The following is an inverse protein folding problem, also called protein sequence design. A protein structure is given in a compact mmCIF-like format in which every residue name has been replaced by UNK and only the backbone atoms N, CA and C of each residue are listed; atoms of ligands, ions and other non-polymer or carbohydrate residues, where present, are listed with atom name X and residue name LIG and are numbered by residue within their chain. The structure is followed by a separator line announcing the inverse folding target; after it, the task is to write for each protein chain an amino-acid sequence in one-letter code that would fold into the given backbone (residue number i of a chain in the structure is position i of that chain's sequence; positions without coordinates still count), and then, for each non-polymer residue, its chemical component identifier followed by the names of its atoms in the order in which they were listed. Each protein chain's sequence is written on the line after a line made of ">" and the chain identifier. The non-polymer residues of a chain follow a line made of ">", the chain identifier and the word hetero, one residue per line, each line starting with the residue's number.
data_IF_838430536249
#
_entry.id   IF_838430536249
#
_cell.length_a   1.000
_cell.length_b   1.000
_cell.length_c   1.000
_cell.angle_alpha   90.00
_cell.angle_beta   90.00
_cell.angle_gamma   90.00
#
_symmetry.space_group_name_H-M   'P 1'
#
loop_
_entity.id
_entity.type
_entity.pdbx_description
1 polymer ?
#
# COMPACT_ATOMS: atom_id res chain seq x y z
N UNK A 1 -28.09 -4.07 0.87
CA UNK A 1 -27.68 -4.16 -0.38
C UNK A 1 -26.72 -3.37 -0.78
N UNK A 2 -25.54 -2.38 -0.21
CA UNK A 2 -24.85 -1.31 -1.08
C UNK A 2 -23.40 -1.82 -0.46
N UNK A 3 -22.86 -3.00 -0.65
CA UNK A 3 -21.06 -2.80 -1.13
C UNK A 3 -21.10 -2.29 -2.11
N UNK A 4 -21.12 -0.80 -2.14
CA UNK A 4 -20.06 0.20 -3.01
C UNK A 4 -18.51 -0.33 -2.65
N UNK A 5 -18.55 -1.58 -3.68
CA UNK A 5 -17.10 -1.11 -3.97
C UNK A 5 -16.62 -0.40 -4.78
N UNK A 6 -16.09 0.32 -3.35
CA UNK A 6 -15.75 2.02 -4.42
C UNK A 6 -14.94 2.18 -5.40
N UNK A 7 -15.95 1.83 -6.71
CA UNK A 7 -15.05 2.35 -8.08
C UNK A 7 -14.47 3.05 -8.20
N UNK A 8 -13.28 2.58 -8.63
CA UNK A 8 -11.77 3.52 -8.58
C UNK A 8 -12.16 4.46 -9.77
N UNK A 9 -11.90 5.67 -9.30
CA UNK A 9 -11.88 6.74 -9.63
C UNK A 9 -11.02 7.14 -10.78
N UNK A 10 -10.47 7.41 -12.04
CA UNK A 10 -9.49 7.55 -12.15
C UNK A 10 -8.75 8.86 -12.10
N UNK A 11 -7.54 9.05 -12.05
CA UNK A 11 -7.34 10.03 -11.05
C UNK A 11 -6.38 10.74 -12.46
N UNK A 12 -7.07 12.35 -12.55
CA UNK A 12 -5.45 13.06 -13.34
C UNK A 12 -4.16 13.25 -12.95
N UNK A 13 -3.15 12.58 -13.28
CA UNK A 13 -1.58 12.76 -12.93
C UNK A 13 -1.32 13.65 -13.16
N UNK A 14 -1.09 14.50 -14.24
CA UNK A 14 -0.36 15.40 -14.60
C UNK A 14 -0.94 16.06 -13.26
N UNK A 15 -2.47 17.09 -13.26
CA UNK A 15 -3.00 18.06 -12.86
C UNK A 15 -2.40 17.79 -11.32
N UNK A 16 -2.28 16.26 -10.64
CA UNK A 16 -2.14 15.89 -9.57
C UNK A 16 -0.86 16.10 -9.15
N UNK A 17 0.07 16.45 -10.20
CA UNK A 17 0.98 16.17 -9.69
C UNK A 17 2.11 17.74 -10.04
N UNK A 18 1.17 17.96 -11.00
CA UNK A 18 1.68 19.67 -10.96
C UNK A 18 1.58 20.26 -9.43
N UNK A 19 -0.02 20.23 -9.20
CA UNK A 19 -0.43 20.94 -7.44
C UNK A 19 0.48 20.26 -6.44
N UNK A 20 0.91 18.96 -6.31
CA UNK A 20 1.90 18.66 -5.69
C UNK A 20 2.98 19.22 -5.50
N UNK A 21 3.64 19.16 -6.72
CA UNK A 21 5.16 19.82 -7.27
C UNK A 21 5.19 21.23 -6.64
N UNK A 22 3.88 22.11 -6.98
CA UNK A 22 4.16 23.41 -6.52
C UNK A 22 3.99 23.51 -5.24
N UNK A 23 3.48 22.54 -4.28
CA UNK A 23 3.09 22.64 -2.88
C UNK A 23 4.38 22.48 -2.41
N UNK A 24 4.92 21.63 -2.81
CA UNK A 24 6.26 20.59 -2.34
C UNK A 24 7.36 21.96 -2.30
N UNK A 25 7.39 22.48 -3.78
CA UNK A 25 8.54 23.64 -3.97
C UNK A 25 8.29 24.42 -3.53
N UNK A 26 6.93 25.13 -3.07
CA UNK A 26 6.95 26.17 -1.52
C UNK A 26 7.31 25.71 -0.54
N UNK A 27 7.25 24.54 -0.19
CA UNK A 27 7.65 24.13 1.13
C UNK A 27 9.58 24.20 0.67
N UNK A 28 9.92 24.14 -0.28
CA UNK A 28 11.21 23.81 -0.66
C UNK A 28 12.04 25.70 -0.93
N UNK A 29 11.45 26.43 -1.18
CA UNK A 29 11.68 27.92 -1.03
C UNK A 29 10.95 28.39 0.38
N UNK A 30 10.65 27.62 1.09
CA UNK A 30 10.74 27.98 2.20
C UNK A 30 11.71 28.15 3.16
N UNK A 31 12.11 26.66 3.12
CA UNK A 31 12.91 25.85 3.52
C UNK A 31 14.88 26.41 3.14
N UNK A 32 14.68 26.67 2.14
CA UNK A 32 15.87 27.63 1.30
C UNK A 32 15.69 28.60 1.74
N UNK A 33 14.83 29.28 1.95
CA UNK A 33 14.68 31.15 2.67
C UNK A 33 15.39 31.03 4.37
N UNK A 34 15.42 30.09 4.73
CA UNK A 34 15.79 29.44 5.91
C UNK A 34 17.10 29.70 6.66
N UNK A 35 17.19 28.62 5.51
CA UNK A 35 18.68 27.87 5.17
C UNK A 35 19.39 29.22 4.66
N UNK A 36 19.41 30.42 3.74
CA UNK A 36 20.06 31.51 3.24
C UNK A 36 20.28 32.52 4.34
N UNK A 37 19.30 32.18 5.00
CA UNK A 37 19.10 33.32 6.63
C UNK A 37 19.97 32.82 7.42
N UNK A 38 20.46 31.39 7.60
CA UNK A 38 21.27 30.87 8.74
C UNK A 38 22.77 30.46 8.06
N UNK A 39 23.23 31.50 7.21
CA UNK A 39 24.41 31.18 6.52
C UNK A 39 25.18 32.28 6.91
N UNK A 40 26.58 31.37 7.48
CA UNK A 40 28.01 32.66 7.79
C UNK A 40 28.15 33.62 7.06
N UNK A 41 27.82 33.84 5.85
CA UNK A 41 28.49 34.99 4.41
C UNK A 41 26.76 35.01 4.15
N UNK A 42 26.26 36.60 4.26
CA UNK A 42 25.35 37.30 3.90
C UNK A 42 25.47 37.00 1.99
N UNK A 43 24.60 36.59 1.98
CA UNK A 43 24.39 36.25 0.15
C UNK A 43 23.64 37.17 -0.60
N UNK A 44 22.53 37.71 0.32
CA UNK A 44 21.35 38.54 0.06
C UNK A 44 20.30 37.59 -0.33
N UNK A 45 18.89 38.43 -0.59
CA UNK A 45 17.87 37.35 -1.59
C UNK A 45 17.70 36.43 -2.51
N UNK A 46 19.04 36.60 -3.82
CA UNK A 46 19.56 36.13 -4.75
C UNK A 46 20.30 34.97 -3.94
N UNK A 47 20.78 34.69 -2.70
CA UNK A 47 21.55 32.83 -2.75
C UNK A 47 20.29 32.63 -2.45
N UNK A 48 19.00 32.65 -1.90
CA UNK A 48 18.05 31.32 -1.93
C UNK A 48 17.83 30.42 -3.34
N UNK A 49 18.21 31.46 -4.32
CA UNK A 49 17.89 30.48 -6.12
C UNK A 49 19.31 29.70 -6.18
N UNK A 50 20.51 30.86 -6.03
CA UNK A 50 21.67 29.96 -6.63
C UNK A 50 22.53 29.19 -5.48
N UNK A 51 22.61 29.75 -4.36
CA UNK A 51 23.20 29.44 -3.24
C UNK A 51 22.44 27.82 -2.68
N UNK A 52 21.14 27.89 -2.59
CA UNK A 52 20.12 27.00 -1.65
C UNK A 52 18.91 26.18 -2.36
N UNK A 53 19.55 27.18 -3.92
CA UNK A 53 18.15 26.44 -4.46
C UNK A 53 18.28 25.13 -5.14
N UNK A 54 19.07 24.63 -4.66
CA UNK A 54 19.11 22.93 -4.72
C UNK A 54 18.21 22.06 -3.72
N UNK A 55 17.72 22.84 -2.50
CA UNK A 55 16.62 22.14 -2.00
C UNK A 55 15.31 22.57 -2.37
N UNK A 56 15.06 23.54 -3.29
CA UNK A 56 13.83 23.75 -3.95
C UNK A 56 13.45 22.78 -5.14
N UNK A 57 14.58 22.03 -5.70
CA UNK A 57 14.37 21.65 -6.21
C UNK A 57 14.40 19.86 -6.30
N UNK A 58 15.11 19.79 -4.83
CA UNK A 58 15.06 18.44 -4.15
C UNK A 58 13.30 18.19 -3.96
N UNK A 59 12.78 19.55 -2.73
CA UNK A 59 11.44 18.79 -2.27
C UNK A 59 10.41 18.92 -3.62
N UNK A 60 10.55 20.25 -4.45
CA UNK A 60 9.92 19.40 -5.77
C UNK A 60 9.84 18.45 -6.72
N UNK A 61 11.21 17.77 -6.52
CA UNK A 61 11.37 16.54 -7.61
C UNK A 61 10.77 15.53 -6.58
N UNK A 62 10.89 15.32 -5.45
CA UNK A 62 10.40 14.67 -3.80
C UNK A 62 8.73 14.67 -4.23
N UNK A 63 8.47 15.58 -4.36
CA UNK A 63 7.04 15.69 -4.15
C UNK A 63 6.25 15.29 -5.83
N UNK A 64 6.81 15.59 -6.68
CA UNK A 64 6.63 15.48 -8.16
C UNK A 64 6.63 13.69 -8.16
N UNK A 65 7.59 13.23 -8.22
CA UNK A 65 7.85 12.00 -8.18
C UNK A 65 7.01 11.20 -7.80
N UNK A 66 6.58 11.42 -6.25
CA UNK A 66 6.17 10.44 -5.58
C UNK A 66 4.33 10.57 -6.08
N UNK A 67 3.81 12.06 -6.22
CA UNK A 67 2.49 12.13 -7.04
C UNK A 67 1.91 11.39 -8.10
N UNK A 68 3.21 11.30 -9.13
CA UNK A 68 2.94 10.76 -10.49
C UNK A 68 3.09 9.35 -10.55
N UNK A 69 3.88 8.63 -9.69
CA UNK A 69 4.36 7.10 -9.38
C UNK A 69 3.26 7.09 -8.63
N UNK A 70 2.69 7.34 -7.72
CA UNK A 70 1.37 6.91 -7.16
C UNK A 70 -0.06 7.09 -7.55
N UNK A 71 -0.04 8.36 -8.63
CA UNK A 71 -1.19 8.17 -9.24
C UNK A 71 -1.09 7.48 -10.71
N UNK A 72 -0.19 7.07 -11.18
CA UNK A 72 0.18 6.20 -12.32
C UNK A 72 -0.21 4.81 -11.78
N UNK A 73 0.29 4.09 -10.73
CA UNK A 73 -0.12 3.14 -10.51
C UNK A 73 -1.01 2.62 -9.83
N UNK A 74 -2.04 3.83 -9.11
CA UNK A 74 -3.76 3.69 -9.17
C UNK A 74 -4.01 3.38 -10.37
N UNK A 75 -4.06 4.26 -11.36
CA UNK A 75 -4.30 4.29 -12.50
C UNK A 75 -4.32 3.09 -13.33
N UNK A 76 -2.96 2.55 -13.22
CA UNK A 76 -2.59 0.89 -13.74
C UNK A 76 -3.71 -0.43 -13.14
N UNK A 77 -3.54 -0.32 -11.60
CA UNK A 77 -4.20 -0.92 -11.27
C UNK A 77 -5.70 -0.93 -10.85
N UNK A 78 -6.20 0.75 -11.29
CA UNK A 78 -7.58 0.49 -11.04
C UNK A 78 -7.79 0.11 -9.53
N UNK A 79 -7.03 0.82 -8.22
CA UNK A 79 -7.19 -0.22 -6.85
C UNK A 79 -6.68 1.15 -6.11
N UNK A 80 -7.18 2.29 -5.32
CA UNK A 80 -6.17 2.67 -3.79
C UNK A 80 -6.17 1.84 -2.65
N UNK A 81 -4.78 1.12 -3.18
CA UNK A 81 -3.87 0.63 -1.63
C UNK A 81 -2.53 1.25 -1.33
N UNK A 82 -1.78 0.61 -0.31
CA UNK A 82 -0.76 1.27 0.12
C UNK A 82 0.30 0.66 -0.66
N UNK A 83 0.24 -0.28 -1.94
CA UNK A 83 1.01 -0.07 -2.80
C UNK A 83 1.25 0.94 -3.92
N UNK A 84 0.35 1.80 -3.94
CA UNK A 84 0.40 3.23 -4.54
C UNK A 84 1.48 4.10 -3.95
N UNK A 85 1.23 4.13 -2.25
CA UNK A 85 2.32 4.64 -1.83
C UNK A 85 3.88 3.91 -1.65
N UNK A 86 3.40 3.06 -1.81
CA UNK A 86 5.03 2.09 -1.74
C UNK A 86 5.78 2.81 -2.94
N UNK A 87 4.65 2.58 -4.47
CA UNK A 87 5.65 3.08 -5.17
C UNK A 87 6.45 4.88 -5.89
N UNK A 88 4.85 5.59 -5.30
CA UNK A 88 5.23 7.28 -4.47
C UNK A 88 6.58 6.91 -3.57
N UNK A 89 6.80 6.14 -2.85
CA UNK A 89 7.24 6.18 -1.33
C UNK A 89 9.17 5.74 -2.54
N UNK A 90 9.05 4.93 -3.18
CA UNK A 90 10.32 4.28 -3.79
C UNK A 90 10.92 5.34 -4.80
N UNK A 91 9.79 6.27 -5.74
CA UNK A 91 10.69 7.12 -6.61
C UNK A 91 10.63 8.22 -5.91
N UNK A 92 10.00 8.72 -5.02
CA UNK A 92 9.91 9.87 -4.07
C UNK A 92 11.03 10.00 -3.26
N UNK A 93 11.82 8.45 -2.68
CA UNK A 93 13.13 8.53 -1.75
C UNK A 93 14.30 8.27 -2.57
N UNK A 94 14.01 7.58 -4.28
CA UNK A 94 14.87 7.96 -5.40
C UNK A 94 15.54 9.25 -5.24
N UNK A 95 14.50 9.94 -5.86
CA UNK A 95 14.75 11.58 -6.13
C UNK A 95 15.37 12.26 -4.77
N UNK A 96 15.57 11.86 -3.55
CA UNK A 96 16.63 11.86 -2.13
C UNK A 96 17.82 11.78 -2.81
N UNK A 97 17.59 10.37 -3.26
CA UNK A 97 18.92 9.64 -3.07
C UNK A 97 20.26 10.61 -4.44
N UNK A 98 19.43 11.04 -5.48
CA UNK A 98 19.83 11.65 -6.45
C UNK A 98 20.70 12.67 -6.29
N UNK A 99 20.93 13.28 -5.25
CA UNK A 99 21.02 14.09 -4.46
C UNK A 99 22.69 13.77 -4.12
N UNK A 100 23.20 12.52 -3.63
CA UNK A 100 23.99 11.59 -3.28
C UNK A 100 24.74 11.13 -4.54
N UNK A 101 24.35 11.08 -5.71
CA UNK A 101 25.22 10.64 -7.18
C UNK A 101 25.67 9.73 -7.35
N UNK A 102 24.57 8.83 -6.15
CA UNK A 102 25.57 7.08 -6.12
C UNK A 102 24.17 5.87 -5.98
N UNK A 103 24.29 5.22 -7.16
CA UNK A 103 23.22 3.89 -7.62
C UNK A 103 22.87 3.44 -6.08
N UNK A 104 23.65 3.37 -4.92
CA UNK A 104 23.26 2.30 -4.19
C UNK A 104 22.73 3.38 -3.14
N UNK A 105 23.00 4.79 -3.14
CA UNK A 105 21.99 5.25 -2.38
C UNK A 105 20.69 5.95 -2.65
N UNK A 106 20.39 5.87 -4.36
CA UNK A 106 19.31 6.08 -4.78
C UNK A 106 18.30 4.47 -4.55
N UNK A 107 18.73 3.43 -4.50
CA UNK A 107 18.23 2.24 -4.15
C UNK A 107 17.33 2.48 -2.70
N UNK A 108 18.22 2.60 -2.18
CA UNK A 108 18.92 2.91 -0.14
C UNK A 108 17.85 3.95 0.22
N UNK A 109 17.58 4.85 -0.20
CA UNK A 109 16.98 5.72 0.06
C UNK A 109 15.15 5.72 -0.64
N UNK A 110 15.39 5.22 -1.82
CA UNK A 110 13.96 4.67 -2.65
C UNK A 110 13.33 3.36 -1.39
N UNK A 111 14.10 2.50 -1.28
CA UNK A 111 13.18 0.98 -0.72
C UNK A 111 13.29 1.73 0.99
N UNK A 112 13.50 2.29 1.77
CA UNK A 112 13.39 2.91 3.21
C UNK A 112 12.43 3.77 3.33
N UNK A 113 12.28 4.87 2.03
CA UNK A 113 11.05 5.57 2.28
C UNK A 113 9.94 5.05 1.61
N UNK A 114 9.95 3.93 0.57
CA UNK A 114 8.41 3.43 -0.16
C UNK A 114 8.74 2.74 0.76
N UNK A 115 8.71 2.00 1.86
CA UNK A 115 8.61 0.59 3.43
C UNK A 115 7.93 1.57 4.68
N UNK A 116 8.64 2.38 4.51
CA UNK A 116 7.78 3.37 5.85
C UNK A 116 6.70 4.22 5.09
N UNK A 117 6.40 4.58 3.98
CA UNK A 117 5.43 5.42 3.33
C UNK A 117 3.99 3.55 3.31
N UNK A 118 4.57 2.40 2.60
CA UNK A 118 3.49 1.42 2.52
C UNK A 118 3.15 1.21 4.00
N UNK A 119 3.90 1.30 4.65
CA UNK A 119 3.46 0.83 6.55
C UNK A 119 2.46 1.78 7.08
N UNK A 120 3.00 3.15 6.66
CA UNK A 120 1.79 3.75 7.03
C UNK A 120 0.93 3.92 6.59
N UNK A 121 0.59 4.00 5.01
CA UNK A 121 -0.83 3.74 4.33
C UNK A 121 -1.31 2.30 5.19
N UNK A 122 -0.79 0.99 5.10
CA UNK A 122 -1.15 0.10 5.46
C UNK A 122 -2.49 0.15 6.63
N UNK A 123 -1.42 0.96 7.70
CA UNK A 123 -2.04 1.32 9.39
C UNK A 123 -2.71 2.44 8.89
N UNK A 124 -3.73 2.77 7.86
CA UNK A 124 -4.57 4.08 8.44
C UNK A 124 -4.27 5.44 7.52
N UNK A 125 -2.88 5.78 7.20
CA UNK A 125 -2.68 6.58 6.67
C UNK A 125 -3.02 8.03 7.04
N UNK A 126 -3.21 8.08 8.73
CA UNK A 126 -3.85 9.33 9.50
C UNK A 126 -2.67 8.95 10.65
N UNK A 127 -2.45 10.20 11.10
CA UNK A 127 -1.24 10.19 12.26
C UNK A 127 -2.19 10.47 13.45
N UNK A 128 -3.37 11.29 13.49
CA UNK A 128 -4.71 11.55 13.99
C UNK A 128 -5.26 10.31 14.44
N UNK A 129 -5.53 9.30 13.68
CA UNK A 129 -6.17 8.32 14.20
C UNK A 129 -7.40 8.09 12.13
N UNK A 130 -7.64 6.88 12.78
CA UNK A 130 -9.35 7.19 11.91
C UNK A 130 -10.34 8.01 12.73
N UNK A 131 -10.91 9.09 12.32
CA UNK A 131 -11.95 10.20 13.08
C UNK A 131 -13.18 9.20 13.38
N UNK A 132 -13.79 10.00 13.67
CA UNK A 132 -15.48 9.31 14.35
C UNK A 132 -16.05 8.40 13.08
N UNK A 133 -16.46 7.41 13.64
CA UNK A 133 -17.17 6.03 12.74
C UNK A 133 -18.33 6.54 12.49
N UNK A 134 -18.65 6.53 10.69
CA UNK A 134 -19.75 6.39 10.14
C UNK A 134 -20.32 4.97 10.85
N UNK A 135 -21.29 5.10 10.30
CA UNK A 135 -22.65 4.11 10.90
C UNK A 135 -21.43 2.66 9.87
N UNK A 136 -21.80 2.54 8.45
CA UNK A 136 -20.80 1.56 8.05
C UNK A 136 -19.24 1.42 8.45
N UNK A 137 -18.95 1.87 9.45
CA UNK A 137 -17.34 2.09 10.00
C UNK A 137 -17.80 0.95 11.57
N UNK A 138 -18.51 1.24 11.85
CA UNK A 138 -19.50 0.60 12.99
C UNK A 138 -20.01 -1.25 12.66
N UNK A 139 -20.52 -1.12 11.38
CA UNK A 139 -21.46 -2.05 10.95
C UNK A 139 -20.16 -3.01 10.74
N UNK A 140 -19.01 -2.70 9.95
CA UNK A 140 -17.52 -3.90 9.52
C UNK A 140 -16.82 -3.95 10.77
N UNK A 141 -16.61 -3.31 11.82
CA UNK A 141 -15.91 -3.61 13.13
C UNK A 141 -16.84 -3.97 13.91
N UNK A 142 -18.26 -4.42 13.75
CA UNK A 142 -19.29 -5.33 14.34
C UNK A 142 -18.86 -7.24 14.05
N UNK A 143 -19.12 -6.24 12.40
CA UNK A 143 -18.93 -7.69 11.98
C UNK A 143 -17.60 -8.37 11.78
N UNK A 144 -16.13 -7.82 12.21
CA UNK A 144 -15.02 -8.22 12.83
C UNK A 144 -15.20 -9.03 13.78
N UNK A 145 -15.39 -8.11 14.82
CA UNK A 145 -15.44 -8.44 16.09
C UNK A 145 -16.15 -10.05 16.14
N UNK A 146 -17.60 -10.10 15.60
CA UNK A 146 -18.30 -10.90 15.48
C UNK A 146 -17.76 -12.53 14.84
N UNK A 147 -16.94 -12.24 13.74
CA UNK A 147 -15.83 -13.50 13.15
C UNK A 147 -14.89 -13.59 13.72
N UNK A 148 -14.21 -12.77 14.63
CA UNK A 148 -13.30 -12.88 15.48
C UNK A 148 -14.02 -14.19 16.47
N UNK A 149 -15.05 -14.30 16.83
CA UNK A 149 -15.68 -15.61 17.77
C UNK A 149 -16.05 -16.87 17.10
N UNK A 150 -16.69 -16.79 16.09
CA UNK A 150 -17.20 -17.65 15.56
C UNK A 150 -17.35 -17.45 13.96
N UNK A 151 -16.90 -17.87 12.77
CA UNK A 151 -16.54 -18.33 11.41
C UNK A 151 -17.30 -19.60 11.00
N UNK A 152 -18.46 -19.66 9.84
CA UNK A 152 -18.74 -21.11 9.31
C UNK A 152 -17.69 -21.45 8.47
N UNK A 153 -17.84 -22.70 8.48
CA UNK A 153 -16.48 -23.46 8.02
C UNK A 153 -16.63 -23.82 6.48
N UNK A 154 -17.67 -23.25 6.23
CA UNK A 154 -18.10 -23.15 4.37
C UNK A 154 -16.98 -21.67 3.98
N UNK A 155 -17.26 -20.69 4.82
CA UNK A 155 -16.56 -19.06 4.81
C UNK A 155 -15.33 -19.11 4.85
N UNK A 156 -14.29 -20.73 5.97
CA UNK A 156 -12.94 -20.62 6.00
C UNK A 156 -12.63 -21.45 4.92
N UNK A 157 -13.35 -22.37 4.33
CA UNK A 157 -12.91 -23.39 3.36
C UNK A 157 -12.86 -22.32 2.35
N UNK A 158 -13.91 -21.63 2.00
CA UNK A 158 -14.03 -20.32 0.93
C UNK A 158 -12.60 -19.49 0.80
N UNK A 159 -11.93 -18.79 1.82
CA UNK A 159 -10.81 -18.16 1.76
C UNK A 159 -9.60 -18.86 2.10
N UNK A 160 -9.43 -19.67 2.96
CA UNK A 160 -8.33 -20.81 2.62
C UNK A 160 -8.03 -22.15 2.01
N UNK A 161 -9.35 -22.32 1.19
CA UNK A 161 -8.80 -23.42 0.51
C UNK A 161 -8.87 -24.79 1.22
N UNK A 162 -9.19 -25.87 0.98
CA UNK A 162 -9.42 -27.08 1.80
C UNK A 162 -8.06 -27.94 1.74
N UNK A 163 -7.74 -28.24 2.26
CA UNK A 163 -6.02 -29.18 3.24
C UNK A 163 -5.37 -28.26 4.56
N UNK A 164 -4.25 -28.93 4.65
CA UNK A 164 -3.72 -28.60 5.86
C UNK A 164 -4.17 -28.98 7.13
N UNK A 165 -5.54 -29.81 7.23
CA UNK A 165 -6.61 -30.17 8.36
C UNK A 165 -7.64 -29.63 8.42
N UNK A 166 -8.00 -28.32 7.39
CA UNK A 166 -9.45 -28.09 7.00
C UNK A 166 -10.10 -28.64 5.76
N UNK A 167 -11.71 -29.69 6.63
CA UNK A 167 -12.52 -30.32 5.68
C UNK A 167 -13.50 -29.30 5.98
N UNK A 168 -14.48 -29.48 4.84
CA UNK A 168 -16.12 -29.43 4.52
C UNK A 168 -16.70 -30.74 4.88
N UNK A 169 -17.95 -30.39 5.09
CA UNK A 169 -19.25 -31.80 5.60
C UNK A 169 -19.08 -32.86 4.83
N UNK A 170 -18.78 -32.49 2.97
CA UNK A 170 -18.32 -33.59 1.92
C UNK A 170 -17.06 -33.96 1.76
N UNK A 171 -16.11 -33.38 2.40
CA UNK A 171 -14.70 -33.87 2.16
C UNK A 171 -14.57 -35.31 1.58
N UNK A 172 -14.60 -36.51 2.20
CA UNK A 172 -14.31 -37.57 2.18
C UNK A 172 -14.95 -38.37 0.81
N UNK A 173 -16.26 -37.74 0.27
CA UNK A 173 -17.26 -38.12 -0.80
C UNK A 173 -16.05 -37.11 -2.03
N UNK A 174 -15.98 -35.95 -2.40
CA UNK A 174 -14.98 -35.27 -3.22
C UNK A 174 -13.80 -35.45 -3.18
N UNK A 175 -13.18 -36.05 -2.15
CA UNK A 175 -12.11 -37.37 -2.41
C UNK A 175 -11.88 -37.85 -2.97
N UNK A 176 -12.82 -39.21 -2.76
CA UNK A 176 -13.21 -40.51 -3.16
C UNK A 176 -13.71 -40.22 -4.48
N UNK A 177 -14.49 -39.43 -5.11
CA UNK A 177 -14.89 -38.74 -6.34
C UNK A 177 -12.97 -38.67 -7.11
N UNK A 178 -12.61 -37.49 -6.69
CA UNK A 178 -11.22 -37.54 -7.06
C UNK A 178 -10.06 -38.25 -7.00
N UNK A 179 -10.15 -39.24 -6.49
CA UNK A 179 -9.56 -40.34 -6.41
C UNK A 179 -9.33 -41.27 -7.15
N UNK A 180 -10.93 -41.70 -7.60
CA UNK A 180 -11.31 -42.58 -8.60
C UNK A 180 -11.30 -42.02 -10.14
N UNK A 181 -11.65 -40.59 -10.41
CA UNK A 181 -11.01 -39.72 -11.74
C UNK A 181 -9.66 -40.09 -11.79
N UNK A 182 -8.87 -39.67 -11.01
CA UNK A 182 -7.41 -39.36 -11.26
C UNK A 182 -6.85 -40.50 -11.37
N UNK A 183 -7.21 -42.07 -10.38
CA UNK A 183 -6.09 -43.41 -10.26
C UNK A 183 -7.23 -44.45 -10.57
N UNK A 184 -8.28 -44.53 -10.96
CA UNK A 184 -9.56 -45.77 -11.26
C UNK A 184 -9.60 -46.64 -10.24
N UNK A 185 -8.94 -45.64 -8.58
CA UNK A 185 -8.80 -46.62 -7.40
C UNK A 185 -10.56 -46.55 -6.76
N UNK A 186 -11.35 -47.76 -6.04
CA UNK A 186 -12.69 -47.15 -5.68
C UNK A 186 -11.95 -47.83 -3.88
N UNK A 187 -12.00 -46.35 -3.21
CA UNK A 187 -12.08 -45.90 -2.03
C UNK A 187 -13.04 -46.38 -1.13
N UNK A 188 -12.91 -47.36 -0.09
CA UNK A 188 -14.34 -47.72 0.60
C UNK A 188 -14.29 -46.65 1.60
N UNK A 189 -15.72 -46.70 1.83
CA UNK A 189 -16.48 -45.79 2.41
C UNK A 189 -16.61 -45.65 4.10
N UNK A 190 -16.18 -46.38 4.70
CA UNK A 190 -16.11 -46.78 5.89
C UNK A 190 -14.61 -47.50 6.30
N UNK A 191 -13.89 -46.30 7.15
CA UNK A 191 -12.72 -47.16 7.07
C UNK A 191 -13.23 -48.81 8.34
N UNK A 192 -12.68 -49.57 7.33
CA UNK A 192 -12.55 -50.91 7.66
C UNK A 192 -12.62 -51.37 9.16
N UNK A 193 -13.23 -51.71 9.91
CA UNK A 193 -13.33 -51.68 11.35
C UNK A 193 -11.64 -52.47 11.30
N UNK A 194 -10.65 -52.37 12.20
CA UNK A 194 -9.31 -52.92 12.46
C UNK A 194 -9.81 -54.25 12.96
N UNK A 195 -9.71 -55.36 12.23
CA UNK A 195 -10.28 -56.31 12.94
C UNK A 195 -9.75 -57.24 13.99
N UNK A 196 -10.85 -57.66 15.02
CA UNK A 196 -10.24 -58.79 15.66
C UNK A 196 -9.66 -59.50 15.60
#
# INVERSE_FOLDING_TARGET
>A
MSSTTEAYQPQDAISSTIKTTLVTGAVGLFASSVQNTLQKRNYGPWGVVTRTGGTIALFASVGGAYQFARVAAANLREKEDHWNAAWGGLFGGAAIGLRARTFPAVLGYGVIVATALSVFEFTGGSLAGKGHATEEDEFDRRERLRKNFRSPIEETIAQLGEGRGIRGENYEERRRQRIKEKYGIDVPATAQPAGA
#
